data_IF_660068957548
#
_entry.id   IF_660068957548
#
_cell.length_a   1.000
_cell.length_b   1.000
_cell.length_c   1.000
_cell.angle_alpha   90.00
_cell.angle_beta   90.00
_cell.angle_gamma   90.00
#
_symmetry.space_group_name_H-M   'P 1'
#
loop_
_entity.id
_entity.type
_entity.pdbx_description
1 polymer ?
#
# COMPACT_ATOMS: atom_id res chain seq x y z
N UNK A 1 -11.11 -14.05 -4.53
CA UNK A 1 -10.43 -13.02 -5.37
C UNK A 1 -11.58 -12.03 -5.65
N UNK A 2 -11.41 -10.54 -5.49
CA UNK A 2 -12.08 -9.55 -5.97
C UNK A 2 -13.03 -9.54 -7.89
N UNK A 3 -13.84 -9.81 -8.41
CA UNK A 3 -14.27 -10.53 -9.58
C UNK A 3 -13.49 -9.26 -10.73
N UNK A 4 -13.56 -8.08 -10.60
CA UNK A 4 -12.70 -7.20 -11.42
C UNK A 4 -10.97 -7.76 -11.24
N UNK A 5 -10.49 -7.99 -10.51
CA UNK A 5 -9.27 -9.20 -10.11
C UNK A 5 -9.07 -10.48 -11.09
N UNK A 6 -10.05 -11.01 -10.87
CA UNK A 6 -10.29 -12.14 -11.70
C UNK A 6 -10.40 -12.48 -12.73
N UNK A 7 -11.23 -11.20 -13.52
CA UNK A 7 -11.52 -11.23 -14.82
C UNK A 7 -10.28 -11.67 -15.71
N UNK A 8 -9.28 -10.89 -15.18
CA UNK A 8 -7.66 -10.71 -16.55
C UNK A 8 -7.61 -12.05 -16.63
N UNK A 9 -6.96 -13.09 -15.19
CA UNK A 9 -6.42 -14.24 -15.22
C UNK A 9 -7.32 -15.66 -15.65
N UNK A 10 -8.40 -15.54 -15.85
CA UNK A 10 -9.98 -15.94 -16.17
C UNK A 10 -9.81 -16.21 -17.87
N UNK A 11 -9.33 -14.89 -18.50
CA UNK A 11 -9.42 -15.07 -19.23
C UNK A 11 -7.79 -14.96 -20.05
N UNK A 12 -7.30 -14.72 -19.43
CA UNK A 12 -6.27 -15.20 -20.40
C UNK A 12 -5.48 -16.64 -20.25
N UNK A 13 -6.00 -17.50 -19.26
CA UNK A 13 -5.74 -18.60 -18.73
C UNK A 13 -6.55 -19.46 -18.58
N UNK A 14 -7.78 -19.20 -18.66
CA UNK A 14 -8.80 -20.34 -18.55
C UNK A 14 -10.02 -20.36 -19.24
N UNK A 15 -9.72 -19.65 -20.20
CA UNK A 15 -10.82 -19.29 -21.40
C UNK A 15 -12.23 -18.36 -20.97
N UNK A 16 -11.81 -17.88 -19.88
CA UNK A 16 -13.06 -17.84 -19.27
C UNK A 16 -13.93 -18.21 -18.32
N UNK A 17 -13.79 -19.08 -17.86
CA UNK A 17 -14.40 -20.19 -17.32
C UNK A 17 -14.51 -20.25 -15.71
N UNK A 18 -13.39 -19.32 -15.24
CA UNK A 18 -13.64 -19.10 -13.61
C UNK A 18 -14.89 -18.43 -12.86
N UNK A 19 -15.25 -19.20 -12.61
CA UNK A 19 -16.33 -18.29 -11.53
C UNK A 19 -15.71 -17.96 -10.60
N UNK A 20 -16.60 -16.39 -9.64
CA UNK A 20 -16.42 -15.95 -8.90
C UNK A 20 -17.31 -16.61 -7.81
N UNK A 21 -17.06 -17.16 -6.40
CA UNK A 21 -17.94 -17.37 -5.58
C UNK A 21 -18.16 -15.41 -4.96
N UNK A 22 -19.77 -15.59 -4.94
CA UNK A 22 -20.33 -14.39 -3.76
C UNK A 22 -19.88 -14.11 -3.35
N UNK A 23 -19.38 -14.81 -2.19
CA UNK A 23 -18.23 -14.18 -1.08
C UNK A 23 -17.06 -13.00 -1.45
N UNK A 24 -16.99 -13.02 -2.38
CA UNK A 24 -15.93 -12.45 -3.22
C UNK A 24 -16.30 -11.19 -3.75
N UNK A 25 -17.40 -11.03 -4.19
CA UNK A 25 -18.09 -9.98 -4.95
C UNK A 25 -18.33 -8.86 -3.62
N UNK A 26 -18.42 -9.13 -2.34
CA UNK A 26 -18.58 -8.37 -1.48
C UNK A 26 -17.76 -7.37 -1.17
N UNK A 27 -16.23 -7.85 -1.47
CA UNK A 27 -15.17 -7.22 -0.90
C UNK A 27 -14.60 -6.06 -1.12
N UNK A 28 -14.64 -5.38 -1.00
CA UNK A 28 -14.56 -3.79 -0.87
C UNK A 28 -13.15 -3.47 -0.92
N UNK A 29 -12.42 -2.43 -2.12
CA UNK A 29 -11.00 -2.61 -2.13
C UNK A 29 -10.91 -1.85 -0.88
N UNK A 30 -9.76 -2.12 -0.47
CA UNK A 30 -8.83 -1.20 0.78
C UNK A 30 -8.82 -0.41 0.78
N UNK A 31 -9.73 0.56 1.69
CA UNK A 31 -10.35 2.00 1.32
C UNK A 31 -8.69 3.04 2.04
N UNK A 32 -7.52 2.68 1.95
CA UNK A 32 -6.77 2.94 2.87
C UNK A 32 -5.49 3.43 1.26
N UNK A 33 -5.54 2.92 0.14
CA UNK A 33 -5.18 2.63 -1.12
C UNK A 33 -5.25 4.21 -1.74
N UNK A 34 -4.59 4.67 -2.67
CA UNK A 34 -5.41 5.51 -3.48
C UNK A 34 -5.63 5.11 -4.87
N UNK A 35 -6.72 4.14 -4.91
CA UNK A 35 -6.87 2.93 -5.99
C UNK A 35 -7.27 3.82 -7.13
N UNK A 36 -6.44 3.87 -8.65
CA UNK A 36 -6.45 4.36 -9.82
C UNK A 36 -8.65 4.70 -10.31
N UNK A 37 -8.82 3.16 -10.22
CA UNK A 37 -10.65 3.11 -10.38
C UNK A 37 -10.95 2.71 -8.90
N UNK A 38 -12.11 3.19 -8.74
CA UNK A 38 -12.85 2.75 -7.76
C UNK A 38 -13.60 1.22 -7.74
N UNK A 39 -14.14 1.01 -8.96
CA UNK A 39 -14.50 -0.55 -10.12
C UNK A 39 -13.25 -1.29 -9.76
N UNK A 40 -11.78 -1.39 -9.71
CA UNK A 40 -10.96 -2.46 -9.89
C UNK A 40 -9.72 -1.97 -8.96
N UNK A 41 -10.27 -2.69 -7.95
CA UNK A 41 -8.48 -2.60 -6.72
C UNK A 41 -7.43 -3.17 -7.38
N UNK A 42 -7.40 -2.72 -8.47
CA UNK A 42 -5.78 -3.00 -9.18
C UNK A 42 -5.63 -1.10 -9.81
N UNK A 43 -3.81 -1.64 -9.55
CA UNK A 43 -2.98 -0.51 -10.12
C UNK A 43 -1.78 -0.93 -10.71
N UNK A 44 -0.95 -0.08 -11.70
CA UNK A 44 -0.12 -0.53 -12.56
C UNK A 44 0.76 0.64 -11.78
N UNK A 45 2.00 0.64 -11.58
CA UNK A 45 3.29 1.70 -10.99
C UNK A 45 4.23 1.49 -12.06
N UNK A 46 4.30 2.83 -13.02
CA UNK A 46 5.38 2.64 -14.28
C UNK A 46 6.00 2.77 -13.44
N UNK A 47 7.65 2.22 -13.21
CA UNK A 47 8.72 2.29 -12.53
C UNK A 47 9.97 2.26 -13.86
N UNK A 48 10.63 3.66 -14.31
CA UNK A 48 11.44 4.33 -15.29
C UNK A 48 12.50 3.73 -14.90
N UNK A 49 13.23 2.53 -13.67
CA UNK A 49 13.85 2.35 -13.36
C UNK A 49 15.07 1.34 -13.95
N UNK A 50 16.27 1.13 -14.33
CA UNK A 50 16.52 0.14 -14.59
C UNK A 50 17.13 -1.12 -13.71
N UNK A 51 17.44 -2.23 -14.70
CA UNK A 51 17.36 -3.58 -13.96
C UNK A 51 19.17 -3.87 -13.54
N UNK A 52 19.44 -4.27 -12.33
CA UNK A 52 20.47 -4.53 -12.05
C UNK A 52 20.91 -6.50 -12.10
N UNK A 53 22.14 -6.43 -12.50
CA UNK A 53 22.53 -7.62 -12.57
C UNK A 53 23.09 -8.53 -11.01
N UNK A 54 22.47 -9.64 -10.51
CA UNK A 54 22.63 -9.64 -8.69
C UNK A 54 23.22 -11.51 -9.17
N UNK A 55 24.40 -11.38 -9.26
CA UNK A 55 25.35 -12.97 -9.75
C UNK A 55 24.41 -13.45 -11.15
N UNK A 56 23.52 -14.82 -10.88
CA UNK A 56 22.56 -14.89 -11.86
C UNK A 56 21.17 -14.63 -11.56
N UNK A 57 20.82 -14.12 -10.97
CA UNK A 57 19.57 -13.11 -11.01
C UNK A 57 19.51 -11.79 -10.98
N UNK A 58 18.21 -11.11 -11.04
CA UNK A 58 17.88 -10.02 -11.30
C UNK A 58 17.50 -8.79 -10.03
N UNK A 59 17.72 -7.66 -10.23
CA UNK A 59 17.12 -6.70 -8.99
C UNK A 59 16.77 -5.37 -9.90
N UNK A 60 16.02 -4.63 -9.12
CA UNK A 60 15.61 -3.25 -9.69
C UNK A 60 15.37 -2.44 -8.33
N UNK A 61 16.27 -1.32 -7.50
CA UNK A 61 16.52 -0.50 -7.15
C UNK A 61 15.17 0.68 -7.17
N UNK A 62 14.84 0.95 -7.75
CA UNK A 62 13.70 1.86 -8.25
C UNK A 62 12.15 1.08 -7.85
N UNK A 63 12.00 -0.20 -8.46
CA UNK A 63 11.09 -1.19 -7.78
C UNK A 63 10.77 -1.06 -6.92
N UNK A 64 11.83 -1.90 -5.73
CA UNK A 64 12.20 -1.57 -4.68
C UNK A 64 11.62 -0.44 -3.64
N UNK A 65 12.24 0.77 -4.04
CA UNK A 65 11.21 1.81 -3.48
C UNK A 65 9.95 2.31 -3.77
N UNK A 66 9.57 1.94 -4.77
CA UNK A 66 8.04 2.10 -5.09
C UNK A 66 7.08 1.03 -4.06
N UNK A 67 7.79 -0.31 -4.01
CA UNK A 67 7.16 -1.51 -2.96
C UNK A 67 6.65 -0.97 -1.91
N UNK A 68 8.07 -0.57 -1.20
CA UNK A 68 8.46 0.02 -0.31
C UNK A 68 7.45 1.85 -0.13
N UNK A 69 7.45 2.54 -0.74
CA UNK A 69 6.38 3.33 -0.60
C UNK A 69 4.86 3.08 -0.63
N UNK A 70 4.38 1.95 -1.48
CA UNK A 70 3.35 1.47 -1.36
C UNK A 70 2.57 0.35 0.29
N UNK A 71 3.93 -0.02 0.72
CA UNK A 71 3.72 -0.75 1.79
C UNK A 71 3.57 0.43 2.94
N UNK A 72 4.17 1.19 2.84
CA UNK A 72 4.07 2.38 3.64
C UNK A 72 2.65 2.85 3.90
N UNK A 73 2.41 3.21 2.27
CA UNK A 73 0.96 4.03 2.21
C UNK A 73 -0.03 3.16 2.67
N UNK A 74 -0.54 1.98 2.57
CA UNK A 74 -0.86 0.89 3.24
C UNK A 74 -1.37 0.79 5.12
N UNK A 75 -0.39 1.06 4.98
CA UNK A 75 0.30 1.07 7.00
C UNK A 75 -0.20 2.55 6.84
N UNK A 76 0.17 3.41 6.78
CA UNK A 76 -0.48 4.62 7.17
C UNK A 76 -2.11 4.84 6.94
N UNK A 77 -2.47 3.96 6.17
CA UNK A 77 -4.12 3.98 5.85
C UNK A 77 -4.79 2.96 6.83
N UNK A 78 -4.00 2.03 8.00
CA UNK A 78 -4.49 1.10 8.55
C UNK A 78 -4.74 0.22 8.62
N UNK A 79 -4.28 -0.82 7.39
CA UNK A 79 -3.76 -2.27 6.26
C UNK A 79 -3.17 -2.67 7.84
N UNK A 80 -3.39 -3.90 8.43
CA UNK A 80 -2.54 -5.02 9.02
C UNK A 80 -1.44 -5.55 7.69
N UNK A 81 -0.10 -5.27 8.00
CA UNK A 81 0.77 -5.54 6.90
C UNK A 81 0.95 -7.01 6.69
N UNK A 82 0.60 -7.84 7.95
CA UNK A 82 0.30 -9.45 8.16
C UNK A 82 -0.74 -10.08 6.75
N UNK A 83 -1.69 -8.97 6.22
CA UNK A 83 -2.69 -9.33 4.98
C UNK A 83 -1.54 -9.03 4.00
N UNK A 84 -0.45 -8.39 3.62
CA UNK A 84 0.00 -7.54 2.58
C UNK A 84 0.98 -9.13 2.68
N UNK A 85 0.97 -9.07 1.13
CA UNK A 85 2.27 -9.78 0.20
C UNK A 85 2.77 -9.68 -0.89
N UNK A 86 4.35 -9.59 -0.40
CA UNK A 86 5.17 -9.37 -2.29
C UNK A 86 5.78 -10.13 -2.52
N UNK A 87 5.33 -10.09 -4.04
CA UNK A 87 5.83 -10.98 -4.95
C UNK A 87 6.94 -10.47 -6.04
N UNK A 88 7.89 -11.68 -6.40
CA UNK A 88 8.36 -10.84 -7.20
C UNK A 88 8.95 -12.33 -8.19
N UNK A 89 9.37 -12.20 -9.15
CA UNK A 89 10.12 -13.52 -9.80
C UNK A 89 11.89 -13.70 -9.89
N UNK A 90 12.65 -12.42 -9.39
CA UNK A 90 13.57 -12.70 -9.10
C UNK A 90 14.14 -12.90 -7.64
N UNK A 91 15.15 -14.16 -7.35
CA UNK A 91 15.56 -14.07 -5.83
C UNK A 91 16.51 -12.87 -5.40
N UNK A 92 17.51 -12.53 -6.30
CA UNK A 92 18.03 -11.12 -5.86
C UNK A 92 17.13 -10.18 -5.45
N UNK A 93 15.68 -9.83 -6.12
CA UNK A 93 14.96 -8.61 -5.97
C UNK A 93 14.40 -9.22 -4.71
N UNK A 94 13.88 -10.07 -4.14
CA UNK A 94 13.49 -10.80 -3.73
C UNK A 94 14.43 -10.78 -1.60
N UNK A 95 15.22 -10.53 -2.08
CA UNK A 95 16.95 -10.74 -0.75
C UNK A 95 16.66 -9.19 -0.66
N UNK A 96 16.55 -7.92 -1.63
CA UNK A 96 16.40 -6.53 -1.32
C UNK A 96 15.35 -5.82 -1.35
N UNK A 97 14.27 -6.87 -1.26
CA UNK A 97 12.96 -6.58 -1.13
C UNK A 97 12.84 -6.48 0.81
N UNK A 98 13.20 -7.97 1.24
CA UNK A 98 13.22 -8.51 2.62
C UNK A 98 13.98 -7.37 3.68
N UNK A 99 14.88 -7.12 2.97
CA UNK A 99 16.06 -6.04 3.69
C UNK A 99 15.73 -4.73 4.08
N UNK A 100 14.05 -4.34 3.21
CA UNK A 100 14.19 -2.98 3.12
C UNK A 100 12.30 -3.09 3.87
N UNK A 101 11.32 -4.19 4.27
CA UNK A 101 10.28 -4.03 4.20
C UNK A 101 10.66 -4.51 5.52
N UNK A 102 8.90 -4.25 6.22
CA UNK A 102 8.96 -4.78 7.71
C UNK A 102 8.77 -6.41 7.58
N UNK A 103 8.98 -6.84 8.98
CA UNK A 103 9.09 -8.41 8.76
C UNK A 103 7.48 -8.78 8.92
N UNK A 104 6.84 -8.31 9.16
CA UNK A 104 5.20 -8.61 8.87
C UNK A 104 4.84 -8.51 7.32
N UNK A 105 5.69 -8.08 6.67
CA UNK A 105 5.19 -8.01 5.10
C UNK A 105 6.04 -9.57 4.46
N UNK A 106 5.33 -10.62 4.11
CA UNK A 106 5.61 -11.52 3.34
C UNK A 106 6.31 -11.25 2.09
N UNK A 107 7.47 -11.18 2.04
CA UNK A 107 8.30 -11.53 0.63
C UNK A 107 8.40 -12.61 -0.01
N UNK A 108 8.44 -12.79 -1.07
CA UNK A 108 8.81 -14.04 -1.23
C UNK A 108 9.26 -14.18 -3.21
N UNK A 109 9.59 -15.18 -3.62
CA UNK A 109 9.72 -15.53 -5.30
C UNK A 109 8.10 -15.81 -5.70
N UNK A 110 7.56 -15.88 -6.73
CA UNK A 110 7.08 -16.63 -7.51
C UNK A 110 6.30 -17.90 -7.05
N UNK A 111 7.62 -18.97 -7.49
CA UNK A 111 7.57 -20.25 -7.11
C UNK A 111 7.21 -20.82 -5.52
N UNK A 112 8.29 -19.78 -5.23
CA UNK A 112 7.76 -19.76 -3.47
C UNK A 112 6.34 -19.71 -2.50
N UNK A 113 5.61 -18.58 -3.29
CA UNK A 113 4.67 -18.00 -3.00
C UNK A 113 3.41 -18.89 -3.19
N UNK A 114 3.55 -20.38 -3.92
CA UNK A 114 2.94 -20.97 -4.73
C UNK A 114 1.83 -21.79 -3.49
N UNK A 115 0.63 -21.14 -3.54
CA UNK A 115 -0.71 -22.30 -3.08
C UNK A 115 -1.15 -21.07 -1.39
N UNK A 116 -0.45 -20.10 -1.36
CA UNK A 116 -0.49 -18.69 -0.14
C UNK A 116 -1.10 -17.66 -0.93
N UNK A 117 -2.32 -16.91 -0.14
CA UNK A 117 -3.16 -15.92 -0.76
C UNK A 117 -3.11 -15.06 0.05
N UNK A 118 -3.16 -13.65 -0.50
CA UNK A 118 -3.09 -12.75 0.47
C UNK A 118 -4.16 -11.68 0.70
N UNK A 119 -4.45 -10.40 1.12
CA UNK A 119 -5.36 -9.56 1.04
C UNK A 119 -5.34 -8.81 -0.44
N UNK A 120 -3.89 -8.16 -0.37
CA UNK A 120 -3.21 -6.89 -0.52
C UNK A 120 -1.58 -7.90 -1.30
N UNK A 121 -1.60 -8.39 -2.55
CA UNK A 121 -0.76 -8.47 -2.98
C UNK A 121 0.13 -7.37 -4.12
N UNK A 122 1.24 -7.17 -3.85
CA UNK A 122 2.27 -6.18 -4.68
C UNK A 122 3.16 -7.48 -5.13
N UNK A 123 3.25 -7.03 -6.81
CA UNK A 123 4.67 -7.68 -7.54
C UNK A 123 5.21 -7.29 -8.17
N UNK A 124 6.37 -6.99 -8.08
CA UNK A 124 7.35 -6.46 -8.54
C UNK A 124 8.59 -7.46 -10.01
N UNK A 125 7.90 -6.84 -11.10
CA UNK A 125 8.58 -7.53 -12.47
C UNK A 125 9.93 -7.48 -12.36
N UNK A 126 10.68 -6.41 -11.98
CA UNK A 126 11.85 -6.56 -12.04
C UNK A 126 12.83 -5.80 -13.36
N UNK A 127 11.93 -6.11 -14.51
CA UNK A 127 12.88 -6.17 -15.47
C UNK A 127 12.76 -4.82 -16.31
N UNK A 128 13.71 -3.93 -16.71
CA UNK A 128 13.40 -2.58 -16.99
C UNK A 128 14.88 -2.79 -17.88
N UNK A 129 14.58 -3.08 -19.45
CA UNK A 129 15.77 -3.00 -20.46
C UNK A 129 15.73 -2.57 -21.79
N UNK A 130 16.48 -1.70 -22.45
CA UNK A 130 16.37 -1.82 -23.63
C UNK A 130 15.89 -2.59 -24.76
N UNK A 131 16.53 -3.92 -24.78
CA UNK A 131 16.08 -4.89 -25.16
C UNK A 131 14.86 -5.32 -25.27
N UNK A 132 13.90 -5.04 -23.98
CA UNK A 132 12.73 -5.44 -24.16
C UNK A 132 12.35 -6.96 -23.99
N UNK A 133 13.83 -7.39 -23.07
CA UNK A 133 13.99 -8.63 -22.40
C UNK A 133 12.81 -9.03 -21.44
N UNK A 134 11.82 -9.77 -21.30
CA UNK A 134 11.25 -10.15 -20.23
C UNK A 134 11.61 -11.36 -19.52
N UNK A 135 12.60 -12.46 -19.96
CA UNK A 135 12.95 -13.66 -19.53
C UNK A 135 12.45 -14.57 -18.51
N UNK A 136 12.96 -14.34 -17.23
CA UNK A 136 11.99 -15.21 -16.50
C UNK A 136 10.79 -14.84 -16.06
N UNK A 137 9.96 -13.77 -16.70
CA UNK A 137 8.96 -12.68 -16.78
C UNK A 137 7.87 -13.78 -17.53
N UNK A 138 8.97 -14.10 -18.73
CA UNK A 138 7.61 -14.31 -19.89
C UNK A 138 6.76 -15.72 -19.56
N UNK A 139 6.91 -16.70 -18.05
CA UNK A 139 6.36 -17.75 -18.22
C UNK A 139 5.30 -17.46 -17.68
N UNK A 140 4.16 -17.94 -18.67
CA UNK A 140 2.89 -17.40 -18.79
C UNK A 140 2.13 -18.92 -17.26
N UNK A 141 2.68 -19.50 -16.73
CA UNK A 141 2.21 -19.98 -15.59
C UNK A 141 2.58 -19.28 -14.49
N UNK A 142 3.55 -19.21 -14.09
CA UNK A 142 3.84 -18.22 -13.41
C UNK A 142 3.41 -16.37 -13.43
N UNK A 143 3.26 -16.19 -14.58
CA UNK A 143 2.12 -14.95 -14.23
C UNK A 143 0.94 -15.06 -13.92
N UNK A 144 0.21 -16.47 -14.61
CA UNK A 144 -0.82 -16.53 -13.50
C UNK A 144 -0.98 -16.64 -11.99
N UNK A 145 -0.09 -17.24 -11.54
CA UNK A 145 0.40 -17.96 -10.02
C UNK A 145 0.49 -16.67 -9.44
N UNK A 146 1.07 -15.25 -10.33
CA UNK A 146 1.49 -13.78 -9.57
C UNK A 146 0.25 -13.60 -9.20
N UNK A 147 -0.46 -13.32 -10.71
CA UNK A 147 -1.68 -12.26 -10.59
C UNK A 147 -2.95 -13.01 -10.01
N UNK A 148 -2.67 -14.13 -9.47
CA UNK A 148 -3.96 -14.83 -8.79
C UNK A 148 -4.23 -14.78 -7.31
N UNK A 149 -2.61 -14.05 -7.17
CA UNK A 149 -2.67 -14.57 -5.36
C UNK A 149 -3.43 -13.19 -4.13
N UNK A 150 -4.03 -12.55 -5.42
CA UNK A 150 -4.54 -11.14 -4.15
C UNK A 150 -5.74 -11.32 -3.91
N UNK A 151 -6.62 -11.32 -3.11
CA UNK A 151 -7.89 -11.28 -2.34
C UNK A 151 -8.65 -10.23 -2.47
N UNK A 152 -8.23 -9.31 -2.41
CA UNK A 152 -8.94 -8.00 -2.51
C UNK A 152 -7.91 -6.73 -2.90
N UNK A 153 -6.78 -6.73 -3.34
CA UNK A 153 -6.23 -5.70 -4.19
C UNK A 153 -5.00 -6.23 -4.34
N UNK A 154 -4.31 -5.69 -5.90
CA UNK A 154 -3.86 -6.30 -7.05
C UNK A 154 -2.79 -5.01 -7.32
N UNK A 155 -1.47 -4.97 -6.80
CA UNK A 155 -0.83 -3.75 -7.10
C UNK A 155 0.69 -3.81 -7.91
N UNK A 156 0.35 -3.87 -9.33
CA UNK A 156 2.39 -4.15 -9.87
C UNK A 156 2.81 -3.53 -10.34
N UNK A 157 4.10 -3.60 -10.13
CA UNK A 157 5.19 -2.47 -9.95
C UNK A 157 5.96 -3.16 -10.93
N UNK A 158 6.44 -2.08 -12.05
CA UNK A 158 7.08 -2.75 -12.96
C UNK A 158 7.48 -1.63 -14.43
N UNK A 159 8.35 -1.83 -15.29
CA UNK A 159 8.66 -1.10 -16.65
C UNK A 159 7.48 -1.36 -17.64
N UNK A 160 6.88 -0.50 -17.70
CA UNK A 160 5.80 -0.38 -19.27
C UNK A 160 6.11 -0.99 -20.61
N UNK A 161 7.77 -0.35 -20.86
CA UNK A 161 8.20 -0.29 -22.04
C UNK A 161 8.77 -2.03 -22.21
N UNK A 162 9.12 -2.74 -21.33
CA UNK A 162 9.85 -3.94 -21.41
C UNK A 162 8.84 -5.28 -21.42
N UNK A 163 8.24 -4.59 -20.39
CA UNK A 163 6.64 -5.64 -20.05
C UNK A 163 5.61 -5.65 -21.65
N UNK A 164 5.25 -4.54 -21.99
CA UNK A 164 4.58 -4.76 -23.06
C UNK A 164 5.21 -5.50 -24.60
N UNK A 165 6.45 -6.15 -24.31
CA UNK A 165 7.11 -7.01 -25.27
C UNK A 165 6.61 -8.21 -25.32
N UNK A 166 6.22 -8.57 -23.90
CA UNK A 166 5.79 -9.87 -23.31
C UNK A 166 3.87 -10.13 -23.89
N UNK A 167 4.00 -11.56 -24.49
CA UNK A 167 2.31 -11.56 -24.93
C UNK A 167 1.99 -11.55 -23.45
N UNK A 168 1.83 -12.06 -22.41
CA UNK A 168 0.82 -12.15 -20.95
C UNK A 168 0.94 -10.74 -20.84
N UNK A 169 1.97 -10.37 -20.79
CA UNK A 169 2.33 -9.00 -20.00
C UNK A 169 2.04 -7.65 -20.55
N UNK A 170 1.74 -7.64 -21.77
CA UNK A 170 1.02 -7.13 -23.08
C UNK A 170 -0.10 -6.79 -23.21
N UNK A 171 -0.63 -7.91 -22.87
CA UNK A 171 -2.38 -8.11 -22.11
C UNK A 171 -2.81 -7.64 -20.86
N UNK A 172 -2.14 -8.16 -20.33
CA UNK A 172 -1.98 -7.13 -19.07
C UNK A 172 -2.09 -5.76 -18.89
N UNK A 173 -1.13 -5.28 -19.79
CA UNK A 173 -0.88 -3.75 -19.72
C UNK A 173 -2.21 -2.96 -20.26
N UNK A 174 -2.58 -3.78 -21.26
CA UNK A 174 -3.89 -3.21 -22.37
C UNK A 174 -5.48 -3.46 -21.39
N UNK A 175 -5.38 -4.23 -20.57
CA UNK A 175 -6.27 -4.18 -19.65
C UNK A 175 -5.95 -3.30 -18.40
N UNK A 176 -5.50 -3.16 -18.14
CA UNK A 176 -5.05 -2.05 -16.99
C UNK A 176 -5.23 -0.51 -17.27
N UNK A 177 -4.26 -0.03 -18.82
CA UNK A 177 -4.85 1.32 -19.50
C UNK A 177 -6.05 0.86 -20.13
N UNK A 178 -6.39 0.13 -20.04
CA UNK A 178 -8.38 0.59 -20.78
C UNK A 178 -9.14 0.83 -19.78
N UNK A 179 -8.51 0.17 -18.63
CA UNK A 179 -9.22 0.37 -17.05
C UNK A 179 -8.53 1.70 -16.29
N UNK A 180 -7.79 2.67 -16.74
CA UNK A 180 -7.28 3.79 -16.29
C UNK A 180 -6.41 3.11 -14.80
N UNK A 181 -5.76 2.12 -15.11
CA UNK A 181 -5.01 1.32 -13.64
C UNK A 181 -2.99 2.08 -13.66
N UNK A 182 -2.86 2.63 -15.07
CA UNK A 182 -1.66 2.99 -14.15
C UNK A 182 -1.34 4.23 -14.28
N UNK A 183 -0.26 4.10 -13.36
CA UNK A 183 0.28 5.04 -12.45
C UNK A 183 1.30 5.82 -13.44
N UNK A 184 1.86 6.39 -13.70
CA UNK A 184 2.88 7.19 -14.53
C UNK A 184 3.98 7.61 -13.67
N UNK A 185 3.15 8.72 -12.58
CA UNK A 185 3.49 9.64 -11.63
C UNK A 185 2.80 8.90 -10.56
N UNK A 186 3.60 7.86 -9.87
CA UNK A 186 3.03 7.11 -8.70
C UNK A 186 3.82 7.44 -7.53
N UNK A 187 4.86 8.28 -7.79
CA UNK A 187 5.33 9.05 -6.67
C UNK A 187 4.01 10.30 -5.78
N UNK A 188 3.71 11.21 -7.27
CA UNK A 188 2.67 11.91 -6.73
C UNK A 188 1.51 11.28 -6.15
N UNK A 189 1.10 10.08 -6.82
CA UNK A 189 -0.54 9.86 -6.47
C UNK A 189 -0.61 9.10 -5.01
N UNK A 190 0.35 8.45 -4.98
CA UNK A 190 0.77 8.00 -3.48
C UNK A 190 0.72 9.08 -2.26
N UNK A 191 1.50 10.33 -2.30
CA UNK A 191 1.17 11.30 -1.50
C UNK A 191 0.15 12.22 -1.46
N UNK A 192 -0.48 12.12 -2.83
CA UNK A 192 -2.04 13.25 -2.91
C UNK A 192 -2.98 13.35 -1.66
N UNK A 193 -2.95 11.80 -1.17
CA UNK A 193 -4.54 11.78 -0.23
C UNK A 193 -4.03 11.93 1.49
N UNK A 194 -2.65 12.09 1.20
CA UNK A 194 -1.94 12.10 3.00
C UNK A 194 -2.55 13.59 3.52
N UNK A 195 -2.29 14.63 1.96
CA UNK A 195 -2.74 16.00 2.15
C UNK A 195 -4.37 16.35 2.66
N UNK A 196 -4.71 15.86 1.75
CA UNK A 196 -6.52 15.87 2.10
C UNK A 196 -6.88 15.80 3.33
N UNK A 197 -6.29 14.39 3.86
CA UNK A 197 -6.56 14.41 5.15
C UNK A 197 -6.31 15.18 6.30
N UNK A 198 -5.44 16.11 6.25
CA UNK A 198 -4.84 16.75 6.54
C UNK A 198 -5.69 17.61 7.12
N UNK A 199 -6.16 18.56 5.98
CA UNK A 199 -6.77 19.62 5.90
C UNK A 199 -8.62 19.17 6.42
N UNK A 200 -8.90 18.20 6.40
CA UNK A 200 -10.57 17.80 6.83
C UNK A 200 -9.72 17.99 8.57
N UNK A 201 -8.46 16.89 9.19
CA UNK A 201 -8.55 17.23 10.96
C UNK A 201 -8.43 18.45 11.39
N UNK A 202 -8.22 19.44 10.38
CA UNK A 202 -8.03 20.86 11.20
C UNK A 202 -9.20 22.01 11.97
N UNK A 203 -10.68 21.53 12.13
CA UNK A 203 -11.86 22.38 12.28
C UNK A 203 -12.16 21.78 13.38
N UNK A 204 -11.88 22.67 14.85
CA UNK A 204 -12.17 23.02 15.45
C UNK A 204 -11.83 22.83 17.10
N UNK A 205 -11.15 23.97 17.12
CA UNK A 205 -10.53 24.30 18.33
C UNK A 205 -11.84 25.21 19.20
N UNK A 206 -12.66 24.60 19.91
CA UNK A 206 -14.15 25.91 20.18
C UNK A 206 -13.23 26.44 21.47
N UNK A 207 -13.24 27.72 20.98
CA UNK A 207 -13.05 28.72 22.24
C UNK A 207 -14.34 29.11 23.02
N UNK A 208 -13.72 28.34 23.85
CA UNK A 208 -14.94 28.42 25.35
C UNK A 208 -14.97 30.16 25.80
N UNK A 209 -15.81 31.47 25.00
CA UNK A 209 -16.39 32.63 25.48
C UNK A 209 -16.76 32.38 27.09
N UNK A 210 -15.70 33.10 27.90
CA UNK A 210 -15.67 33.04 29.73
C UNK A 210 -16.62 34.70 29.27
N UNK A 211 -17.53 34.33 29.47
CA UNK A 211 -18.08 36.53 29.82
C UNK A 211 -19.46 35.92 30.71
N UNK A 212 -19.18 36.17 32.02
CA UNK A 212 -20.51 36.89 32.99
C UNK A 212 -20.79 36.67 34.35
N UNK A 213 -20.14 37.17 35.37
CA UNK A 213 -20.90 38.56 35.68
C UNK A 213 -20.58 39.32 37.42
N UNK A 214 -20.18 39.98 37.23
CA UNK A 214 -19.96 40.67 38.64
C UNK A 214 -21.40 41.16 39.14
N UNK A 215 -21.79 41.20 40.80
CA UNK A 215 -22.46 41.46 41.88
C UNK A 215 -21.95 40.90 42.81
N UNK A 216 -21.65 40.86 44.23
CA UNK A 216 -21.14 42.34 44.91
C UNK A 216 -22.31 42.48 46.06
N UNK A 217 -21.64 41.63 47.33
CA UNK A 217 -22.18 42.31 48.55
C UNK A 217 -21.39 41.82 49.50
N UNK A 218 -21.24 42.64 50.67
CA UNK A 218 -20.24 42.78 51.85
C UNK A 218 -21.76 42.21 52.99
N UNK A 219 -20.58 41.32 53.92
CA UNK A 219 -20.54 41.89 55.19
C UNK A 219 -20.09 40.86 56.38
N UNK A 220 -19.10 40.90 57.60
CA UNK A 220 -18.99 40.72 59.22
C UNK A 220 -19.44 38.97 59.17
N UNK A 221 -18.74 38.90 59.75
CA UNK A 221 -17.57 39.50 61.12
C UNK A 221 -16.94 38.40 61.67
N UNK A 222 -15.93 38.29 62.57
CA UNK A 222 -15.80 37.85 64.07
C UNK A 222 -15.07 36.51 63.96
N UNK A 223 -14.34 36.06 64.37
CA UNK A 223 -13.64 36.51 65.89
C UNK A 223 -13.11 35.30 66.66
N UNK A 224 -12.07 34.23 66.57
CA UNK A 224 -11.12 33.88 67.41
C UNK A 224 -9.76 33.62 67.43
N UNK A 225 -8.83 33.56 68.25
CA UNK A 225 -8.00 34.20 68.79
C UNK A 225 -7.85 32.53 69.05
N UNK A 226 -6.42 32.07 68.89
CA UNK A 226 -5.11 32.19 69.98
C UNK A 226 -4.17 31.31 68.88
N UNK A 227 -2.95 31.54 69.16
CA UNK A 227 -1.68 30.57 69.06
C UNK A 227 -0.94 30.19 69.99
N UNK A 228 0.19 29.89 70.24
CA UNK A 228 1.55 30.16 69.40
C UNK A 228 2.35 28.74 69.10
N UNK A 229 3.18 28.99 68.51
CA UNK A 229 4.85 28.60 69.02
C UNK A 229 5.41 28.74 67.89
N UNK A 230 6.36 29.42 67.52
CA UNK A 230 8.11 29.61 67.36
C UNK A 230 8.71 28.64 66.55
N UNK A 231 9.21 29.45 65.33
CA UNK A 231 10.25 30.00 65.27
C UNK A 231 11.90 29.09 65.51
N UNK A 232 12.07 29.07 63.96
CA UNK A 232 13.81 28.96 63.87
C UNK A 232 14.19 27.10 63.92
N UNK A 233 15.24 26.50 63.32
CA UNK A 233 16.66 27.40 62.51
C UNK A 233 17.53 26.07 61.54
N UNK A 234 17.87 26.28 60.78
CA UNK A 234 19.44 25.73 60.09
C UNK A 234 19.97 24.62 61.10
N UNK A 235 19.89 23.47 60.91
CA UNK A 235 21.19 22.65 59.52
C UNK A 235 21.09 21.64 59.76
#
# INVERSE_FOLDING_TARGET
MHPAIAELPSRLFYESALVTAQSAASGQAPPSFPWPSAATPAAFLDVRSREARDGQSHSNVGEVEAVVAVVDRLRAGGVSLESVGVITFYAGQSRLLRRRLPRSVECNTVDAFQGREKDIVILSCVRANEGCRCGFLSDARRANVSLTRARHGLIVVGHAQTLQADQTWGEYLRWARGRSLVLDDWQTALKAEGNAKRREGGGKVERRDGAKKRRGDKQKKAAKENGPHSASGQQ
#
